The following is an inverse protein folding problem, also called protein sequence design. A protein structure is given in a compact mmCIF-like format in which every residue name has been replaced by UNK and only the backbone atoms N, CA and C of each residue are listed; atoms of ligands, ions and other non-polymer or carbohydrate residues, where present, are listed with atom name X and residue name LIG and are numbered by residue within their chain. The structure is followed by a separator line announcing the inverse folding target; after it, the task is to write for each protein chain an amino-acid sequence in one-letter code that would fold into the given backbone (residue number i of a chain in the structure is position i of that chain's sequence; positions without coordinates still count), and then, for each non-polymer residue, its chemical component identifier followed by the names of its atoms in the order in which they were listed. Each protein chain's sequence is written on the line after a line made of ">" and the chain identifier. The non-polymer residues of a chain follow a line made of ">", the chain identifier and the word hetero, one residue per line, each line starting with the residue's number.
data_IF_177776800983
#
_entry.id   IF_177776800983
#
_cell.length_a   1.000
_cell.length_b   1.000
_cell.length_c   1.000
_cell.angle_alpha   90.00
_cell.angle_beta   90.00
_cell.angle_gamma   90.00
#
_symmetry.space_group_name_H-M   'P 1'
#
loop_
_entity.id
_entity.type
_entity.pdbx_description
1 polymer ?
#
# COMPACT_ATOMS: atom_id res chain seq x y z
N UNK A 1 7.92 -19.04 12.46
CA UNK A 1 8.53 -17.95 13.36
C UNK A 1 8.97 -17.93 15.01
N UNK A 2 8.18 -18.97 15.89
CA UNK A 2 8.39 -19.01 16.81
C UNK A 2 8.25 -18.02 17.92
N UNK A 3 7.67 -16.64 17.81
CA UNK A 3 7.85 -15.65 18.31
C UNK A 3 5.85 -15.09 18.48
N UNK A 4 6.05 -14.19 19.30
CA UNK A 4 4.79 -13.95 20.06
C UNK A 4 4.04 -13.55 18.67
N UNK A 5 2.26 -13.16 18.88
CA UNK A 5 2.21 -11.96 17.94
C UNK A 5 2.23 -11.21 17.37
N UNK A 6 2.04 -10.12 19.03
CA UNK A 6 1.93 -9.35 19.28
C UNK A 6 3.90 -8.61 18.13
N UNK A 7 4.75 -8.91 18.34
CA UNK A 7 5.99 -8.90 17.70
C UNK A 7 5.89 -9.44 16.24
N UNK A 8 4.67 -9.07 15.80
CA UNK A 8 4.71 -9.01 14.22
C UNK A 8 4.53 -7.88 13.66
N UNK A 9 4.82 -7.40 12.44
CA UNK A 9 4.13 -6.45 11.48
C UNK A 9 3.77 -7.03 10.54
N UNK A 10 2.33 -6.24 9.97
CA UNK A 10 2.01 -6.35 8.75
C UNK A 10 2.69 -5.70 7.65
N UNK A 11 2.65 -5.98 5.80
CA UNK A 11 4.33 -5.60 5.39
C UNK A 11 3.27 -5.90 3.68
N UNK A 12 3.30 -4.70 2.88
CA UNK A 12 3.52 -4.98 1.78
C UNK A 12 4.74 -4.21 0.96
N UNK A 13 4.86 -4.87 -0.48
CA UNK A 13 5.80 -5.05 -1.82
C UNK A 13 5.36 -5.52 -2.48
N UNK A 14 5.96 -4.18 -3.19
CA UNK A 14 5.15 -4.60 -5.33
C UNK A 14 7.09 -4.91 -5.96
N UNK A 15 8.16 -4.62 -4.75
CA UNK A 15 9.63 -4.92 -5.16
C UNK A 15 9.29 -6.60 -5.39
N UNK A 16 8.40 -7.65 -5.09
CA UNK A 16 8.50 -8.82 -5.11
C UNK A 16 8.58 -9.30 -3.87
N UNK A 17 8.77 -10.81 -3.60
CA UNK A 17 8.70 -11.76 -2.65
C UNK A 17 8.70 -11.07 -1.07
N UNK A 18 8.42 -11.04 0.09
CA UNK A 18 8.81 -11.06 1.51
C UNK A 18 9.31 -11.97 2.02
N UNK A 19 11.08 -12.21 1.85
CA UNK A 19 11.91 -13.12 2.67
C UNK A 19 11.78 -13.13 3.73
N UNK A 20 11.68 -12.33 4.71
CA UNK A 20 11.30 -12.44 6.24
C UNK A 20 9.70 -13.08 6.61
N UNK A 21 8.87 -13.05 5.56
CA UNK A 21 7.82 -13.55 5.66
C UNK A 21 7.31 -14.46 5.96
N UNK A 22 7.17 -15.73 6.78
CA UNK A 22 6.96 -16.98 6.61
C UNK A 22 5.77 -17.93 5.77
N UNK A 23 4.69 -16.80 5.65
CA UNK A 23 3.84 -17.09 4.59
C UNK A 23 3.27 -15.67 4.27
N UNK A 24 3.12 -15.42 2.99
CA UNK A 24 2.74 -14.10 1.91
C UNK A 24 1.60 -14.68 0.92
N UNK A 25 0.75 -13.96 0.84
CA UNK A 25 0.47 -13.64 -0.56
C UNK A 25 -0.15 -12.77 -1.26
N UNK A 26 -0.48 -13.00 -2.82
CA UNK A 26 -0.42 -12.06 -3.50
C UNK A 26 -1.51 -11.58 -3.92
N UNK A 27 -1.93 -10.24 -3.85
CA UNK A 27 -3.16 -9.33 -4.13
C UNK A 27 -3.03 -8.53 -5.25
N UNK A 28 -4.07 -9.02 -6.09
CA UNK A 28 -4.73 -8.05 -6.71
C UNK A 28 -5.66 -7.49 -7.19
N UNK A 29 -5.62 -6.51 -7.85
CA UNK A 29 -7.44 -5.59 -7.95
C UNK A 29 -7.84 -4.73 -7.23
N UNK A 30 -6.99 -4.27 -6.44
CA UNK A 30 -6.87 -3.11 -5.36
C UNK A 30 -6.51 -1.69 -6.39
N UNK A 31 -7.67 -0.86 -6.27
CA UNK A 31 -7.78 0.19 -6.80
C UNK A 31 -7.72 1.74 -6.13
N UNK A 32 -6.86 2.57 -6.54
CA UNK A 32 -6.07 3.53 -6.17
C UNK A 32 -7.34 4.51 -7.35
N UNK A 33 -7.12 6.03 -6.00
CA UNK A 33 -7.79 7.24 -6.00
C UNK A 33 -6.93 8.07 -6.02
N UNK A 34 -6.86 9.67 -6.57
CA UNK A 34 -6.16 11.03 -5.63
C UNK A 34 -4.66 11.04 -6.60
N UNK A 35 -4.41 9.59 -7.04
CA UNK A 35 -3.09 9.81 -8.01
C UNK A 35 -2.63 8.01 -8.42
N UNK A 36 -1.39 8.36 -9.24
CA UNK A 36 -1.43 7.37 -10.18
C UNK A 36 0.13 6.59 -9.53
N UNK A 37 0.13 5.06 -9.85
CA UNK A 37 1.22 4.41 -9.17
C UNK A 37 2.12 3.49 -10.32
N UNK A 38 3.11 3.41 -10.46
CA UNK A 38 3.63 2.59 -10.91
C UNK A 38 4.37 1.51 -10.64
N UNK A 39 4.07 0.60 -9.52
CA UNK A 39 5.02 -0.07 -8.95
C UNK A 39 5.98 0.19 -7.73
N UNK A 40 6.83 1.17 -8.30
CA UNK A 40 7.97 2.02 -7.63
C UNK A 40 7.57 3.53 -6.59
N UNK A 41 6.85 4.45 -7.22
CA UNK A 41 6.53 5.39 -7.00
C UNK A 41 5.26 6.23 -7.26
N UNK A 42 4.40 7.15 -6.32
CA UNK A 42 3.10 7.72 -6.40
C UNK A 42 3.68 8.69 -7.97
N UNK A 43 2.64 9.27 -8.91
CA UNK A 43 2.72 10.22 -9.68
C UNK A 43 1.54 10.65 -9.54
N UNK A 44 1.27 12.39 -9.75
CA UNK A 44 0.30 13.28 -9.84
C UNK A 44 -0.99 12.30 -11.59
N UNK A 45 -2.25 12.48 -11.36
CA UNK A 45 -3.14 12.85 -12.35
C UNK A 45 -2.60 13.84 -13.34
N UNK A 46 -2.91 13.52 -14.11
CA UNK A 46 -3.02 14.23 -15.64
C UNK A 46 -5.04 14.64 -15.80
N UNK A 47 -5.07 15.52 -16.32
CA UNK A 47 -6.40 15.59 -17.01
C UNK A 47 -7.47 14.72 -17.45
N UNK A 48 -6.55 13.91 -18.17
CA UNK A 48 -7.53 12.96 -18.91
C UNK A 48 -6.98 11.82 -18.12
N UNK A 49 -6.58 10.91 -16.84
CA UNK A 49 -6.33 10.43 -15.89
C UNK A 49 -7.90 9.85 -15.60
N UNK A 50 -7.87 8.64 -15.83
CA UNK A 50 -8.90 7.95 -14.84
C UNK A 50 -9.55 8.43 -13.92
N UNK A 51 -10.68 8.91 -12.87
CA UNK A 51 -11.10 9.07 -11.80
C UNK A 51 -10.32 7.75 -10.55
N UNK A 52 -10.46 7.11 -11.20
CA UNK A 52 -10.15 5.60 -10.31
C UNK A 52 -8.93 4.69 -11.09
N UNK A 53 -7.47 4.24 -10.79
CA UNK A 53 -7.00 3.66 -11.65
C UNK A 53 -6.67 2.04 -10.43
N UNK A 54 -5.97 1.07 -11.30
CA UNK A 54 -5.87 -0.43 -10.97
C UNK A 54 -4.44 -0.47 -10.13
N UNK A 55 -4.08 -1.15 -9.37
CA UNK A 55 -2.99 -1.36 -8.83
C UNK A 55 -2.18 -2.35 -9.40
N UNK A 56 -0.93 -2.25 -9.63
CA UNK A 56 -0.27 -3.45 -9.91
C UNK A 56 -0.47 -4.54 -8.71
N UNK A 57 -0.14 -5.68 -9.11
CA UNK A 57 -0.23 -6.73 -7.43
C UNK A 57 0.93 -6.75 -6.70
N UNK A 58 0.80 -6.98 -5.36
CA UNK A 58 1.90 -6.94 -4.63
C UNK A 58 1.53 -8.49 -3.80
N UNK A 59 2.63 -8.40 -2.88
CA UNK A 59 2.72 -9.40 -1.81
C UNK A 59 2.48 -8.49 -0.71
N UNK A 60 1.63 -9.47 -0.08
CA UNK A 60 1.14 -8.90 1.50
C UNK A 60 1.74 -9.86 2.83
N UNK A 61 2.28 -9.59 3.80
CA UNK A 61 2.35 -10.59 5.00
C UNK A 61 2.76 -10.03 5.80
N UNK A 62 3.26 -10.96 7.16
CA UNK A 62 3.66 -10.76 8.41
C UNK A 62 5.05 -10.83 8.52
N UNK A 63 5.62 -10.11 8.88
CA UNK A 63 7.28 -10.39 8.93
C UNK A 63 7.42 -9.77 10.92
N UNK A 64 8.70 -10.44 11.36
CA UNK A 64 9.28 -10.43 12.74
C UNK A 64 9.62 -8.04 12.73
N UNK A 65 8.78 -7.48 13.65
CA UNK A 65 8.48 -6.11 14.08
C UNK A 65 10.30 -5.70 13.83
N UNK A 66 11.63 -6.66 14.43
CA UNK A 66 12.67 -6.33 14.26
C UNK A 66 12.90 -6.34 12.64
N UNK A 67 12.62 -6.73 11.98
CA UNK A 67 13.40 -7.07 10.13
C UNK A 67 13.32 -5.77 9.56
N UNK A 68 14.19 -5.26 8.91
CA UNK A 68 13.95 -4.47 7.75
C UNK A 68 12.76 -4.51 7.22
N UNK A 69 12.07 -3.28 7.08
CA UNK A 69 10.79 -3.88 6.03
C UNK A 69 11.36 -3.20 4.43
N UNK A 70 10.59 -3.91 3.82
CA UNK A 70 10.99 -3.52 2.46
C UNK A 70 11.03 -2.30 1.36
N UNK A 71 10.49 -1.14 2.31
CA UNK A 71 11.11 0.21 1.99
C UNK A 71 11.53 0.66 2.61
N UNK A 72 11.83 1.71 2.64
CA UNK A 72 12.85 2.65 3.68
C UNK A 72 11.24 3.81 4.70
N UNK A 73 11.63 4.07 6.03
CA UNK A 73 10.00 4.69 5.80
C UNK A 73 9.86 5.94 5.63
N UNK A 74 11.35 7.35 4.90
CA UNK A 74 11.36 7.79 4.69
C UNK A 74 10.43 8.19 3.46
N UNK A 75 11.01 7.25 2.60
CA UNK A 75 10.62 6.69 1.21
C UNK A 75 8.91 6.35 0.67
N UNK A 76 8.18 6.00 2.01
CA UNK A 76 6.66 5.62 1.87
C UNK A 76 5.73 6.77 2.81
N UNK A 77 4.36 6.36 1.96
CA UNK A 77 3.61 6.79 2.68
C UNK A 77 2.41 6.12 2.90
N UNK A 78 1.71 6.13 3.86
CA UNK A 78 0.67 4.87 4.58
C UNK A 78 -0.68 5.54 4.12
N UNK A 79 -0.91 4.50 3.25
CA UNK A 79 -2.15 4.93 2.50
C UNK A 79 -3.47 3.86 3.26
N UNK A 80 -4.51 4.39 3.41
CA UNK A 80 -5.66 3.93 4.04
C UNK A 80 -6.05 2.84 3.07
N UNK A 81 -6.23 1.93 2.97
CA UNK A 81 -7.27 0.78 2.70
C UNK A 81 -8.54 0.31 2.90
N UNK A 82 -9.65 1.21 2.29
CA UNK A 82 -11.14 1.07 2.22
C UNK A 82 -11.83 -0.01 1.49
N UNK A 83 -13.02 -0.02 2.41
CA UNK A 83 -13.72 -1.18 1.79
C UNK A 83 -14.23 -0.95 0.57
N UNK A 84 -14.18 0.48 0.02
CA UNK A 84 -15.38 0.67 -1.23
C UNK A 84 -14.87 2.40 -1.69
N UNK A 85 -15.33 2.93 -2.11
CA UNK A 85 -15.02 4.60 -2.73
C UNK A 85 -15.30 5.31 -1.89
N UNK A 86 -16.45 4.82 -0.67
CA UNK A 86 -17.91 5.82 -0.05
C UNK A 86 -17.07 5.69 1.29
N UNK A 87 -15.39 5.26 1.74
CA UNK A 87 -14.61 5.48 2.57
C UNK A 87 -15.00 5.50 3.84
N UNK A 88 -16.24 4.41 3.88
CA UNK A 88 -17.03 4.48 5.21
C UNK A 88 -16.15 3.43 6.68
N UNK A 89 -15.56 2.79 6.04
CA UNK A 89 -14.46 1.87 6.51
C UNK A 89 -12.78 1.35 6.18
N UNK A 90 -12.02 1.77 7.32
CA UNK A 90 -10.66 1.20 6.78
C UNK A 90 -10.55 0.04 7.34
N UNK A 91 -10.55 -0.74 6.41
CA UNK A 91 -9.71 -2.34 6.62
C UNK A 91 -8.15 -2.05 7.15
N UNK A 92 -7.26 -1.69 6.74
CA UNK A 92 -5.34 -1.42 7.46
C UNK A 92 -5.31 -0.39 6.33
N UNK A 93 -3.87 -0.02 6.90
CA UNK A 93 -3.08 0.88 6.11
C UNK A 93 -1.94 0.27 5.45
N UNK A 94 -1.59 0.40 4.50
CA UNK A 94 -0.76 0.16 3.57
C UNK A 94 0.74 1.04 3.48
N UNK A 95 1.41 0.56 3.80
CA UNK A 95 2.87 1.69 3.36
C UNK A 95 3.32 1.10 1.90
N UNK A 96 2.91 2.58 1.12
CA UNK A 96 3.24 2.24 -0.13
C UNK A 96 4.59 3.84 -0.72
N UNK A 97 5.38 2.86 -1.47
CA UNK A 97 6.83 4.03 -2.00
C UNK A 97 5.94 5.25 -2.91
N UNK A 98 6.31 6.83 -1.86
CA UNK A 98 6.02 7.37 -2.51
C UNK A 98 6.59 8.22 -3.17
N UNK A 99 8.06 8.27 -3.44
CA UNK A 99 9.06 9.09 -3.74
C UNK A 99 9.27 10.52 -3.70
N UNK A 100 8.73 10.11 -2.27
CA UNK A 100 8.94 12.03 -1.45
C UNK A 100 7.62 12.29 -1.78
N UNK A 101 7.85 13.84 -0.60
CA UNK A 101 6.65 14.92 -1.09
C UNK A 101 5.18 14.22 -0.51
N UNK A 102 5.42 13.43 1.10
CA UNK A 102 4.39 13.22 1.45
C UNK A 102 2.97 14.05 1.74
N UNK A 103 3.45 15.47 2.03
CA UNK A 103 1.93 15.75 2.52
C UNK A 103 1.28 16.39 0.68
N UNK A 104 1.91 15.85 -0.11
CA UNK A 104 1.28 16.45 -1.42
C UNK A 104 0.17 15.14 -1.84
N UNK A 105 0.71 14.25 -1.54
CA UNK A 105 -0.13 12.67 -1.28
C UNK A 105 -1.48 12.76 -0.57
N UNK A 106 -1.17 13.10 0.71
CA UNK A 106 -2.13 13.87 1.59
C UNK A 106 -3.08 14.40 1.67
N UNK A 107 -2.91 15.81 0.84
CA UNK A 107 -3.58 16.95 0.14
C UNK A 107 -4.58 16.26 -1.19
N UNK A 108 -3.56 15.10 -2.33
CA UNK A 108 -4.83 14.59 -3.09
C UNK A 108 -5.76 13.32 -2.90
N UNK A 109 -5.84 13.37 -1.56
CA UNK A 109 -6.81 12.39 -0.78
C UNK A 109 -6.07 11.08 -1.22
N UNK A 110 -5.22 10.77 -1.90
CA UNK A 110 -4.70 9.41 -2.05
C UNK A 110 -5.11 8.87 -1.04
N UNK A 111 -5.96 7.32 -1.98
CA UNK A 111 -6.16 6.28 -0.83
C UNK A 111 -6.69 4.66 -1.87
N UNK A 112 -6.43 4.19 -1.38
CA UNK A 112 -6.68 2.15 -2.20
C UNK A 112 -7.97 1.83 -1.60
N UNK A 113 -8.58 1.00 -2.11
CA UNK A 113 -10.38 0.02 -2.07
C UNK A 113 -10.26 -0.69 -2.50
N UNK A 114 -11.34 -1.99 -1.84
CA UNK A 114 -10.93 -3.52 -2.37
C UNK A 114 -12.39 -3.59 -3.74
N UNK A 115 -12.74 -2.78 -3.54
CA UNK A 115 -14.23 -2.53 -4.51
C UNK A 115 -14.36 -1.50 -4.90
N UNK A 116 -15.11 -0.92 -6.09
CA UNK A 116 -15.65 0.24 -6.72
C UNK A 116 -16.58 1.04 -6.48
N UNK A 117 -17.61 -0.57 -6.16
CA UNK A 117 -19.43 -0.44 -5.38
C UNK A 117 -19.22 -1.84 -4.86
#
# INVERSE_FOLDING_TARGET
>A
MGCSVDSLKFVASWKGRLPEAKLQIKISGLLLEGCSFDGNRLSENQHDSPSVSSVLPCFMGWTPQSTYGPYSPDECISLPVYTSAERDRVVTNIDVPCGGNQDQWIQCGAALFLKNQ
#
